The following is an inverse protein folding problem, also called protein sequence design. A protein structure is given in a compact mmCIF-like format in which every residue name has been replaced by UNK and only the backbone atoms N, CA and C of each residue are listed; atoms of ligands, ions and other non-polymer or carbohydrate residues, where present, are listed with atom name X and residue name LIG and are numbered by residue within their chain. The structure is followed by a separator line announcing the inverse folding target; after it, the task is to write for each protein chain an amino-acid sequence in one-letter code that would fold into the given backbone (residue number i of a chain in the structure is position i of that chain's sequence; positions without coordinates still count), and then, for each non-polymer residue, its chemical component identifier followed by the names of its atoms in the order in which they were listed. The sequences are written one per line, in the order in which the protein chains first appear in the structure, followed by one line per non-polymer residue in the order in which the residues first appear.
data_IF_915357734289
#
_entry.id   IF_915357734289
#
_cell.length_a   1.000
_cell.length_b   1.000
_cell.length_c   1.000
_cell.angle_alpha   90.00
_cell.angle_beta   90.00
_cell.angle_gamma   90.00
#
_symmetry.space_group_name_H-M   'P 1'
#
loop_
_entity.id
_entity.type
_entity.pdbx_description
1 polymer ?
#
# COMPACT_ATOMS: atom_id res chain seq x y z
N UNK A 1 -10.62 13.21 -4.24
CA UNK A 1 -10.12 12.07 -4.59
C UNK A 1 -8.61 11.84 -3.75
N UNK A 2 -7.76 13.14 -4.21
CA UNK A 2 -6.26 12.97 -3.09
C UNK A 2 -6.22 12.87 -2.35
N UNK A 3 -6.57 13.73 -1.38
CA UNK A 3 -6.42 13.34 -0.17
C UNK A 3 -6.72 12.13 0.45
N UNK A 4 -7.65 11.23 0.18
CA UNK A 4 -8.19 9.91 0.88
C UNK A 4 -6.57 9.05 0.20
N UNK A 5 -6.51 8.76 -0.84
CA UNK A 5 -5.18 8.55 -1.69
C UNK A 5 -3.94 8.84 -0.82
N UNK A 6 -3.55 9.90 -0.39
CA UNK A 6 -2.73 10.48 0.34
C UNK A 6 -2.89 9.98 1.88
N UNK A 7 -4.24 9.78 1.92
CA UNK A 7 -4.16 9.16 3.39
C UNK A 7 -3.75 7.52 3.75
N UNK A 8 -4.51 6.99 2.08
CA UNK A 8 -3.86 5.61 2.48
C UNK A 8 -2.66 4.93 2.00
N UNK A 9 -1.95 6.02 1.17
CA UNK A 9 -0.23 5.60 0.89
C UNK A 9 0.56 5.68 1.71
N UNK A 10 -0.07 6.84 2.99
CA UNK A 10 1.12 6.69 4.90
C UNK A 10 -0.01 6.12 5.71
N UNK A 11 -0.50 5.24 5.07
CA UNK A 11 -1.23 4.19 6.58
C UNK A 11 -0.95 2.90 6.51
N UNK A 12 -0.28 2.26 5.13
CA UNK A 12 0.16 0.97 4.89
C UNK A 12 1.11 0.48 6.51
N UNK A 13 2.48 1.17 6.69
CA UNK A 13 3.00 0.76 7.64
C UNK A 13 4.65 1.62 7.71
N UNK A 14 5.83 0.66 8.44
CA UNK A 14 6.69 1.69 8.39
C UNK A 14 8.18 0.98 8.48
N UNK A 15 9.06 1.14 8.06
CA UNK A 15 10.50 0.36 7.86
C UNK A 15 10.92 0.29 9.30
N UNK A 16 11.55 -0.22 10.67
CA UNK A 16 11.96 0.34 12.01
C UNK A 16 12.95 -1.28 11.95
N UNK A 17 14.52 -0.55 12.07
CA UNK A 17 15.18 -2.19 12.88
C UNK A 17 15.24 -3.22 11.64
N UNK A 18 15.22 -3.32 10.52
CA UNK A 18 15.57 -4.18 9.25
C UNK A 18 14.43 -4.83 9.17
N UNK A 19 12.77 -4.73 9.76
CA UNK A 19 11.77 -4.60 9.52
C UNK A 19 10.72 -4.26 9.51
N UNK A 20 9.55 -4.82 8.20
CA UNK A 20 8.54 -3.95 8.02
C UNK A 20 7.62 -4.60 8.93
N UNK A 21 7.32 -3.13 9.83
CA UNK A 21 6.10 -2.71 10.98
C UNK A 21 4.66 -2.34 9.77
N UNK A 22 2.96 -3.32 9.89
CA UNK A 22 2.16 -2.93 9.54
C UNK A 22 1.25 -2.37 10.37
N UNK A 23 0.54 -1.01 9.92
CA UNK A 23 -0.61 -0.75 10.39
C UNK A 23 -1.09 -1.76 10.64
N UNK A 24 -2.20 -1.62 11.59
CA UNK A 24 -3.51 -2.41 12.01
C UNK A 24 -4.08 -2.77 10.69
N UNK A 25 -4.92 -1.92 10.30
CA UNK A 25 -5.66 -1.61 8.97
C UNK A 25 -5.14 -2.05 7.66
N UNK A 26 -3.38 -2.42 7.47
CA UNK A 26 -2.60 -2.28 6.38
C UNK A 26 -3.47 -3.15 5.52
N UNK A 27 -4.35 -4.63 5.45
CA UNK A 27 -4.95 -4.98 4.90
C UNK A 27 -6.14 -4.51 4.03
N UNK A 28 -7.15 -3.95 4.42
CA UNK A 28 -7.69 -3.00 4.22
C UNK A 28 -7.24 -1.80 3.30
N UNK A 29 -6.00 -1.19 3.98
CA UNK A 29 -5.77 -0.25 2.92
C UNK A 29 -5.32 -0.17 1.93
N UNK A 30 -4.58 -1.53 1.65
CA UNK A 30 -4.32 -2.23 0.58
C UNK A 30 -5.42 -2.02 -0.59
N UNK A 31 -6.27 -3.24 -0.15
CA UNK A 31 -8.34 -2.63 -0.76
C UNK A 31 -8.36 -1.82 -1.84
N UNK A 32 -8.50 -0.60 -0.34
CA UNK A 32 -8.68 0.96 -0.82
C UNK A 32 -7.73 1.73 -1.81
N UNK A 33 -6.30 1.20 -1.71
CA UNK A 33 -5.53 1.40 -2.72
C UNK A 33 -5.55 0.62 -3.74
N UNK A 34 -6.14 -0.48 -4.47
CA UNK A 34 -6.13 -1.19 -5.40
C UNK A 34 -7.68 -0.62 -6.04
N UNK A 35 -9.15 -0.66 -5.15
CA UNK A 35 -9.91 0.53 -5.52
C UNK A 35 -9.87 1.57 -5.88
N UNK A 36 -8.96 2.23 -5.35
CA UNK A 36 -8.78 3.74 -6.11
C UNK A 36 -7.62 3.69 -7.35
N UNK A 37 -7.08 2.92 -7.89
CA UNK A 37 -6.05 2.35 -8.74
C UNK A 37 -6.99 1.76 -9.77
N UNK A 38 -8.37 1.31 -9.72
CA UNK A 38 -9.06 1.00 -10.58
C UNK A 38 -10.12 1.92 -11.25
N UNK A 39 -10.69 2.63 -9.95
CA UNK A 39 -11.25 3.87 -10.53
C UNK A 39 -10.73 5.05 -10.67
N UNK A 40 -9.19 5.27 -11.64
CA UNK A 40 -8.30 6.06 -11.58
C UNK A 40 -8.65 6.33 -12.43
N UNK A 41 -9.25 7.90 -12.86
CA UNK A 41 -9.61 8.89 -14.35
C UNK A 41 -8.77 8.92 -15.11
N UNK A 42 -9.05 10.20 -15.41
CA UNK A 42 -7.84 10.71 -17.11
C UNK A 42 -6.58 11.24 -16.17
N UNK A 43 -6.68 11.93 -14.76
CA UNK A 43 -5.81 12.77 -14.70
C UNK A 43 -4.89 11.37 -13.86
N UNK A 44 -5.25 10.53 -13.80
CA UNK A 44 -4.09 8.97 -12.99
C UNK A 44 -3.68 9.58 -11.37
N UNK A 45 -4.49 10.71 -10.80
CA UNK A 45 -4.06 10.80 -9.86
C UNK A 45 -3.83 9.81 -8.36
N UNK A 46 -4.48 8.83 -8.62
CA UNK A 46 -4.27 7.81 -7.61
C UNK A 46 -3.04 6.84 -7.84
N UNK A 47 -2.83 6.58 -9.25
CA UNK A 47 -1.61 6.44 -9.69
C UNK A 47 -0.33 7.08 -9.55
N UNK A 48 -0.36 8.54 -9.79
CA UNK A 48 0.45 9.42 -9.42
C UNK A 48 1.03 9.85 -7.84
N UNK A 49 -0.43 9.82 -7.00
CA UNK A 49 0.59 9.37 -5.52
C UNK A 49 1.28 8.06 -4.93
N UNK A 50 0.48 6.87 -5.02
CA UNK A 50 0.87 5.53 -5.69
C UNK A 50 2.69 5.58 -5.92
N UNK A 51 3.22 6.05 -6.96
CA UNK A 51 4.27 6.74 -7.66
C UNK A 51 5.12 7.73 -6.82
N UNK A 52 4.83 8.90 -6.31
CA UNK A 52 5.69 9.86 -5.27
C UNK A 52 5.99 9.05 -3.95
N UNK A 53 5.47 8.21 -3.91
CA UNK A 53 5.60 7.62 -2.48
C UNK A 53 6.64 5.83 -2.61
N UNK A 54 6.77 5.67 -3.78
CA UNK A 54 7.40 4.74 -4.47
C UNK A 54 6.99 3.39 -3.44
N UNK A 55 5.49 3.38 -3.43
CA UNK A 55 4.53 2.16 -2.55
C UNK A 55 5.34 0.65 -2.59
N UNK A 56 5.64 0.36 -3.91
CA UNK A 56 6.31 -0.59 -3.84
C UNK A 56 7.75 -1.32 -3.36
N UNK A 57 8.39 0.17 -3.32
CA UNK A 57 9.80 -0.07 -2.85
C UNK A 57 9.85 -0.38 -1.59
N UNK A 58 8.89 0.81 -1.26
CA UNK A 58 9.05 1.28 0.53
C UNK A 58 8.24 0.58 1.39
N UNK A 59 7.10 0.07 0.71
CA UNK A 59 5.88 -0.85 1.89
C UNK A 59 5.83 -1.72 0.65
N UNK A 60 5.16 -2.19 -0.41
CA UNK A 60 4.89 -3.58 -0.51
C UNK A 60 5.97 -4.93 -0.96
N UNK A 61 7.22 -4.44 -0.97
CA UNK A 61 8.40 -5.26 -1.14
C UNK A 61 8.57 -5.54 -0.05
N UNK A 62 8.93 -5.00 0.92
CA UNK A 62 9.53 -5.09 2.56
C UNK A 62 7.71 -5.87 3.21
N UNK A 63 6.70 -5.98 2.81
CA UNK A 63 5.72 -6.22 3.45
C UNK A 63 5.32 -7.81 2.96
N UNK A 64 5.71 -8.07 1.35
CA UNK A 64 5.82 -9.61 1.10
C UNK A 64 6.88 -10.33 1.30
N UNK A 65 8.08 -9.68 2.06
CA UNK A 65 9.25 -10.07 3.12
C UNK A 65 9.02 -10.91 4.89
N UNK A 66 7.83 -10.27 5.00
CA UNK A 66 7.50 -9.95 6.71
C UNK A 66 7.34 -11.50 6.60
N UNK A 67 8.10 -12.57 7.88
CA UNK A 67 7.94 -14.05 7.88
C UNK A 67 6.39 -14.39 8.47
N UNK A 68 5.61 -13.45 9.11
CA UNK A 68 4.69 -13.56 9.53
C UNK A 68 3.24 -12.96 8.58
N UNK A 69 3.28 -13.02 7.55
CA UNK A 69 2.30 -12.79 6.22
C UNK A 69 1.21 -14.07 6.27
N UNK A 70 -0.01 -13.89 6.18
CA UNK A 70 -0.97 -14.54 6.07
C UNK A 70 -0.96 -14.40 4.45
N UNK A 71 -1.50 -15.80 3.83
CA UNK A 71 -1.48 -16.27 2.71
C UNK A 71 -2.49 -15.16 1.94
N UNK A 72 -3.65 -14.59 2.45
CA UNK A 72 -4.64 -13.51 2.53
C UNK A 72 -3.72 -11.72 2.17
N UNK A 73 -2.73 -11.80 2.90
CA UNK A 73 -2.15 -10.58 2.97
C UNK A 73 -1.37 -10.56 2.18
N UNK A 74 -0.34 -11.47 1.82
CA UNK A 74 0.62 -11.67 0.65
C UNK A 74 -0.22 -11.89 -0.82
N UNK A 75 -1.28 -12.03 -1.33
CA UNK A 75 -1.85 -12.34 -2.08
C UNK A 75 -2.76 -10.42 -2.38
N UNK A 76 -3.17 -10.18 -1.47
CA UNK A 76 -3.60 -8.76 -1.80
C UNK A 76 -1.80 -7.88 -1.97
N UNK A 77 -1.08 -8.06 -1.61
CA UNK A 77 0.14 -7.44 -1.82
C UNK A 77 0.68 -7.33 -3.10
N UNK A 78 0.25 -8.41 -3.75
CA UNK A 78 0.96 -8.31 -5.25
C UNK A 78 -0.13 -8.25 -6.56
N UNK A 79 -1.22 -7.73 -5.64
CA UNK A 79 -2.55 -7.66 -6.77
C UNK A 79 -2.64 -6.18 -7.20
#
# INVERSE_FOLDING_TARGET
MNVLVQGAVHALGYYEDGKYNREPDCYETIRDIIRYLREDGDEFTARIECGRHNLVEHDLVPLVKCDDLTDEEFDIAIR
#
